data_IF_301725315190
#
_entry.id   IF_301725315190
#
_cell.length_a   1.000
_cell.length_b   1.000
_cell.length_c   1.000
_cell.angle_alpha   90.00
_cell.angle_beta   90.00
_cell.angle_gamma   90.00
#
_symmetry.space_group_name_H-M   'P 1'
#
loop_
_entity.id
_entity.type
_entity.pdbx_description
1 polymer ?
#
# COMPACT_ATOMS: atom_id res chain seq x y z
N UNK A 1 9.94 7.64 -28.20
CA UNK A 1 9.80 7.02 -27.23
C UNK A 1 8.20 6.82 -26.87
N UNK A 2 7.32 8.18 -27.52
CA UNK A 2 5.88 7.68 -27.12
C UNK A 2 5.36 7.41 -25.75
N UNK A 3 5.80 8.21 -24.67
CA UNK A 3 5.86 8.02 -23.54
C UNK A 3 4.58 8.70 -22.92
N UNK A 4 3.41 7.83 -21.88
CA UNK A 4 1.86 8.62 -21.86
C UNK A 4 2.37 9.45 -20.45
N UNK A 5 3.22 9.64 -19.87
CA UNK A 5 3.69 10.32 -19.01
C UNK A 5 4.63 10.25 -18.71
N UNK A 6 5.56 10.88 -16.91
CA UNK A 6 6.43 10.96 -16.33
C UNK A 6 6.80 10.45 -14.98
N UNK A 7 7.35 10.21 -14.38
CA UNK A 7 7.57 10.42 -12.86
C UNK A 7 8.99 10.93 -12.93
N UNK A 8 8.90 12.60 -11.86
CA UNK A 8 10.49 13.18 -11.37
C UNK A 8 10.51 12.55 -10.28
N UNK A 9 11.42 12.28 -10.48
CA UNK A 9 12.58 11.02 -9.38
C UNK A 9 13.45 12.64 -8.50
N UNK A 10 13.02 12.86 -7.10
CA UNK A 10 14.02 13.65 -6.22
C UNK A 10 13.53 14.75 -6.15
N UNK A 11 11.98 14.94 -5.89
CA UNK A 11 11.64 16.49 -6.54
C UNK A 11 11.42 17.53 -4.94
N UNK A 12 11.92 16.31 -3.79
CA UNK A 12 12.01 16.90 -2.99
C UNK A 12 13.35 18.07 -3.00
N UNK A 13 14.17 17.24 -3.28
CA UNK A 13 15.79 18.09 -3.31
C UNK A 13 15.82 18.73 -4.41
N UNK A 14 14.95 19.28 -5.75
CA UNK A 14 14.78 20.27 -6.46
C UNK A 14 14.13 21.89 -5.70
N UNK A 15 13.00 21.26 -4.61
CA UNK A 15 12.14 22.64 -4.47
C UNK A 15 12.97 22.87 -3.20
N UNK A 16 13.91 22.48 -2.43
CA UNK A 16 14.38 22.82 -1.19
C UNK A 16 15.75 23.11 -1.54
N UNK A 17 16.38 24.35 -0.69
CA UNK A 17 17.76 24.61 -0.82
C UNK A 17 18.80 23.76 0.18
N UNK A 18 18.46 23.06 1.06
CA UNK A 18 18.79 22.16 1.96
C UNK A 18 18.52 20.41 1.05
N UNK A 19 17.46 20.49 0.06
CA UNK A 19 17.37 19.16 -0.21
C UNK A 19 16.58 18.13 0.51
N UNK A 20 15.52 18.77 1.58
CA UNK A 20 15.07 18.10 2.50
C UNK A 20 15.91 16.91 3.48
N UNK A 21 17.52 16.98 3.32
CA UNK A 21 18.53 17.04 4.24
C UNK A 21 18.33 16.81 5.38
N UNK A 22 18.67 16.12 6.48
CA UNK A 22 18.08 16.66 8.16
C UNK A 22 17.31 17.44 8.14
N UNK A 23 16.38 17.62 7.26
CA UNK A 23 15.31 18.63 7.79
C UNK A 23 13.94 17.21 7.92
N UNK A 24 13.13 17.92 9.31
CA UNK A 24 11.41 17.17 9.33
C UNK A 24 10.60 17.86 9.12
N UNK A 25 9.91 17.56 8.16
CA UNK A 25 8.51 18.62 7.48
C UNK A 25 7.55 17.84 8.75
N UNK A 26 6.71 18.47 9.55
CA UNK A 26 6.08 19.01 10.58
C UNK A 26 4.92 19.26 10.09
N UNK A 27 4.41 19.64 8.49
CA UNK A 27 3.26 20.47 8.55
C UNK A 27 3.28 21.87 8.63
N UNK A 28 4.01 22.74 9.04
CA UNK A 28 4.24 23.63 9.34
C UNK A 28 4.40 24.37 8.17
N UNK A 29 3.95 25.81 7.43
CA UNK A 29 3.86 26.14 6.40
C UNK A 29 5.21 27.07 5.85
N UNK A 30 5.63 27.01 6.98
CA UNK A 30 7.19 28.37 7.53
C UNK A 30 8.04 27.30 6.57
N UNK A 31 8.00 25.82 6.92
CA UNK A 31 9.03 24.91 6.31
C UNK A 31 9.13 24.85 4.65
N UNK A 32 7.45 24.98 3.96
CA UNK A 32 7.27 24.80 2.89
C UNK A 32 7.87 26.05 2.37
N UNK A 33 7.24 27.30 2.58
CA UNK A 33 7.12 28.44 2.25
C UNK A 33 8.19 29.48 2.71
N UNK A 34 9.24 29.69 2.18
CA UNK A 34 10.36 30.50 2.92
C UNK A 34 11.78 30.66 2.15
N UNK A 35 12.82 31.10 2.75
CA UNK A 35 13.84 31.73 1.98
C UNK A 35 14.92 30.19 1.36
N UNK A 36 14.00 29.34 1.94
CA UNK A 36 14.51 27.89 1.54
C UNK A 36 14.33 27.08 0.33
N UNK A 37 12.91 27.59 0.19
CA UNK A 37 12.15 26.98 -0.97
C UNK A 37 12.80 27.69 -2.13
N UNK A 38 13.57 26.64 -3.29
CA UNK A 38 13.91 27.12 -4.58
C UNK A 38 13.03 27.59 -5.14
N UNK A 39 13.06 29.02 -5.69
CA UNK A 39 11.60 29.56 -6.54
C UNK A 39 12.04 29.07 -8.37
N UNK A 40 13.58 29.37 -8.72
CA UNK A 40 14.16 28.81 -9.94
C UNK A 40 13.62 27.28 -10.03
N UNK A 41 13.80 26.14 -9.49
CA UNK A 41 13.23 25.48 -9.27
C UNK A 41 11.53 24.80 -9.53
N UNK A 42 10.95 25.37 -8.72
CA UNK A 42 9.58 25.38 -8.21
C UNK A 42 8.40 25.97 -10.05
N UNK A 43 9.25 26.96 -10.67
CA UNK A 43 9.12 27.36 -11.79
C UNK A 43 9.74 26.81 -12.91
N UNK A 44 10.73 25.83 -12.74
CA UNK A 44 10.65 25.01 -14.00
C UNK A 44 10.06 24.30 -13.69
N UNK A 45 9.48 23.33 -12.74
CA UNK A 45 8.37 22.51 -12.55
C UNK A 45 7.25 22.56 -12.91
N UNK A 46 7.01 24.20 -12.53
CA UNK A 46 5.67 24.64 -13.05
C UNK A 46 5.68 24.54 -14.67
N UNK A 47 6.65 25.01 -15.32
CA UNK A 47 6.50 25.27 -16.77
C UNK A 47 6.72 24.21 -17.58
N UNK A 48 7.27 23.26 -16.71
CA UNK A 48 7.31 21.64 -17.63
C UNK A 48 5.83 20.53 -17.69
N UNK A 49 5.13 20.77 -16.65
CA UNK A 49 4.13 20.36 -16.08
C UNK A 49 2.79 21.19 -17.12
N UNK A 50 3.11 22.87 -17.23
CA UNK A 50 2.49 23.20 -18.49
C UNK A 50 2.46 22.90 -19.51
N UNK A 51 3.59 22.64 -19.76
CA UNK A 51 4.27 22.03 -21.54
C UNK A 51 3.76 20.91 -21.32
N UNK A 52 3.81 20.25 -20.38
CA UNK A 52 3.22 18.57 -20.65
C UNK A 52 1.54 18.43 -20.52
N UNK A 53 1.10 18.72 -20.39
CA UNK A 53 -0.48 18.87 -20.51
C UNK A 53 -0.99 19.92 -21.53
N UNK A 54 -0.05 21.04 -22.07
CA UNK A 54 -0.56 21.98 -23.03
C UNK A 54 -0.31 21.11 -24.47
N UNK A 55 0.39 20.37 -24.35
CA UNK A 55 0.83 18.89 -25.77
C UNK A 55 0.10 18.06 -25.64
N UNK A 56 0.03 17.37 -24.49
CA UNK A 56 -0.87 16.33 -24.13
C UNK A 56 -1.50 16.28 -23.20
N UNK A 57 -2.91 16.48 -23.06
CA UNK A 57 -3.86 16.61 -21.93
C UNK A 57 -4.05 15.69 -21.33
N UNK A 58 -3.79 14.40 -21.78
CA UNK A 58 -4.38 13.45 -21.11
C UNK A 58 -2.86 12.75 -20.46
N UNK A 59 -1.45 12.79 -20.39
CA UNK A 59 -0.33 12.74 -19.94
C UNK A 59 -0.72 12.86 -18.52
N UNK A 60 0.00 12.16 -17.74
CA UNK A 60 0.30 11.89 -16.00
C UNK A 60 1.61 11.96 -15.83
N UNK A 61 1.56 13.02 -15.00
CA UNK A 61 2.79 13.36 -14.20
C UNK A 61 2.52 13.17 -12.91
N UNK A 62 3.99 12.40 -12.30
CA UNK A 62 4.02 11.93 -11.14
C UNK A 62 5.16 12.64 -10.41
N UNK A 63 4.94 13.14 -8.95
CA UNK A 63 6.18 13.75 -8.46
C UNK A 63 6.76 12.71 -7.16
N UNK A 64 8.01 12.44 -6.98
CA UNK A 64 8.60 11.93 -5.88
C UNK A 64 8.81 12.90 -4.98
N UNK A 65 7.56 13.94 -4.02
CA UNK A 65 8.03 14.31 -3.04
C UNK A 65 7.67 14.07 -1.67
N UNK A 66 8.65 13.88 -0.75
CA UNK A 66 8.46 13.38 0.67
C UNK A 66 7.89 14.63 1.58
N UNK A 67 8.11 15.67 1.26
CA UNK A 67 8.15 16.64 1.95
C UNK A 67 6.53 17.37 2.36
N UNK A 68 5.63 16.78 0.78
CA UNK A 68 4.26 16.96 1.68
C UNK A 68 4.01 18.48 1.30
N UNK A 69 4.76 18.98 0.18
CA UNK A 69 4.71 20.42 -0.19
C UNK A 69 2.75 20.95 -0.52
N UNK A 70 2.12 21.96 -0.08
CA UNK A 70 0.88 22.06 -0.26
C UNK A 70 0.86 22.57 -1.61
N UNK A 71 -0.06 22.56 -2.57
CA UNK A 71 -0.38 22.58 -3.87
C UNK A 71 0.32 21.81 -5.11
N UNK A 72 1.13 20.66 -4.62
CA UNK A 72 1.80 20.34 -5.49
C UNK A 72 1.46 19.58 -6.34
N UNK A 73 -0.31 19.13 -6.22
CA UNK A 73 -0.55 18.65 -7.07
C UNK A 73 -2.08 19.41 -7.63
N UNK A 74 -2.02 20.99 -7.77
CA UNK A 74 -3.06 21.67 -8.03
C UNK A 74 -1.95 22.10 -9.49
N UNK A 75 -3.35 22.75 -10.45
CA UNK A 75 -3.08 23.31 -11.60
C UNK A 75 -2.45 23.93 -11.65
N UNK A 76 -1.42 24.34 -12.51
CA UNK A 76 -0.40 25.41 -12.62
C UNK A 76 -1.40 26.68 -13.08
N UNK A 77 -2.15 26.97 -13.90
CA UNK A 77 -3.01 27.70 -13.69
C UNK A 77 -3.55 28.58 -12.11
N UNK A 78 -3.74 27.96 -11.50
CA UNK A 78 -4.90 27.89 -10.02
C UNK A 78 -3.48 28.22 -9.30
N UNK A 79 -2.47 28.58 -9.53
CA UNK A 79 -1.04 28.96 -8.62
C UNK A 79 -0.53 27.39 -8.09
N UNK A 80 -0.65 26.18 -8.48
CA UNK A 80 0.08 24.78 -7.53
C UNK A 80 0.88 24.64 -8.79
N UNK A 81 1.94 23.96 -8.73
CA UNK A 81 3.20 23.33 -9.16
C UNK A 81 2.99 22.30 -10.43
N UNK A 82 1.24 21.85 -10.58
CA UNK A 82 1.08 21.42 -12.07
C UNK A 82 1.26 19.86 -11.79
N UNK A 83 1.72 19.19 -10.64
CA UNK A 83 1.42 17.90 -10.95
C UNK A 83 0.44 16.75 -10.86
N UNK A 84 -0.14 16.24 -11.73
CA UNK A 84 -1.29 14.93 -11.12
C UNK A 84 -1.27 14.88 -9.89
N UNK A 85 -0.32 13.51 -9.36
CA UNK A 85 -0.15 12.57 -7.93
C UNK A 85 1.00 13.10 -7.55
N UNK A 86 1.33 12.94 -6.36
CA UNK A 86 2.37 12.48 -5.78
C UNK A 86 2.44 11.23 -5.07
N UNK A 87 3.44 10.64 -5.15
CA UNK A 87 3.71 9.41 -3.99
C UNK A 87 3.32 9.58 -2.42
N UNK A 88 2.65 8.88 -1.77
CA UNK A 88 2.05 8.64 -0.26
C UNK A 88 3.08 7.82 0.21
N UNK A 89 4.45 8.61 0.33
CA UNK A 89 5.86 7.97 0.63
C UNK A 89 5.40 7.40 2.15
N UNK A 90 4.87 7.90 2.51
CA UNK A 90 4.81 8.08 4.31
C UNK A 90 4.01 6.21 5.03
N UNK A 91 3.56 5.54 3.94
CA UNK A 91 2.93 4.49 3.87
C UNK A 91 4.08 3.24 4.23
N UNK A 92 4.91 2.76 3.38
CA UNK A 92 5.97 2.11 3.14
C UNK A 92 6.64 1.83 4.69
N UNK A 93 6.93 3.22 4.85
CA UNK A 93 7.74 3.43 6.32
C UNK A 93 7.01 3.02 7.56
N UNK A 94 5.73 2.94 7.55
CA UNK A 94 4.69 2.72 8.32
C UNK A 94 4.63 1.02 8.49
N UNK A 95 4.86 0.53 7.12
CA UNK A 95 4.71 -0.68 7.65
C UNK A 95 5.94 -1.35 7.80
N UNK A 96 7.25 -0.83 7.80
CA UNK A 96 8.21 -1.26 8.07
C UNK A 96 8.59 -1.10 10.01
N UNK A 97 7.85 0.33 10.10
CA UNK A 97 7.55 0.26 11.94
C UNK A 97 7.20 -0.71 12.32
N UNK A 98 5.64 -1.22 12.15
CA UNK A 98 5.13 -1.68 11.93
C UNK A 98 5.23 -3.23 11.87
N UNK A 99 6.15 -4.09 11.43
CA UNK A 99 6.54 -4.86 11.23
C UNK A 99 7.89 -5.16 12.08
N UNK A 100 8.73 -4.56 12.37
CA UNK A 100 9.52 -4.57 13.67
C UNK A 100 8.97 -4.78 15.11
N UNK A 101 7.63 -4.82 15.48
CA UNK A 101 6.75 -4.83 16.52
C UNK A 101 5.63 -6.02 16.36
N UNK A 102 5.33 -6.09 17.46
CA UNK A 102 4.43 -7.59 17.57
C UNK A 102 3.40 -7.08 17.27
N UNK A 103 2.58 -8.15 16.55
CA UNK A 103 0.76 -8.29 16.29
C UNK A 103 -0.21 -7.59 17.11
N UNK A 104 0.50 -7.86 18.67
CA UNK A 104 -0.23 -7.42 19.51
C UNK A 104 -0.17 -5.99 19.69
N UNK A 105 1.12 -5.29 19.32
CA UNK A 105 1.12 -4.25 19.76
C UNK A 105 0.47 -2.87 18.30
N UNK A 106 0.14 -3.80 17.34
CA UNK A 106 -0.27 -3.02 16.33
C UNK A 106 -1.50 -2.13 16.62
N UNK A 107 -1.47 -0.58 16.34
CA UNK A 107 -2.65 -0.02 17.00
C UNK A 107 -3.19 0.46 15.16
N UNK A 108 -4.64 0.36 15.38
CA UNK A 108 -5.89 0.06 14.30
C UNK A 108 -5.80 1.58 13.79
N UNK A 109 -5.70 2.48 14.58
CA UNK A 109 -5.87 3.74 14.69
C UNK A 109 -4.58 4.39 14.02
N UNK A 110 -3.05 4.24 13.98
CA UNK A 110 -2.09 4.35 13.49
C UNK A 110 -2.19 3.99 12.13
N UNK A 111 -2.65 2.78 11.88
CA UNK A 111 -2.49 2.69 10.36
C UNK A 111 -3.76 3.28 9.99
N UNK A 112 -5.00 3.32 10.08
CA UNK A 112 -5.54 4.44 9.46
C UNK A 112 -5.62 5.55 9.20
N UNK A 113 -4.70 6.02 10.42
CA UNK A 113 -4.14 7.60 10.36
C UNK A 113 -3.52 7.93 9.20
N UNK A 114 -2.51 6.88 8.77
CA UNK A 114 -1.27 6.66 7.89
C UNK A 114 -1.95 7.08 6.47
N UNK A 115 -2.78 6.40 6.33
CA UNK A 115 -3.01 5.49 5.22
C UNK A 115 -4.00 6.92 4.23
N UNK A 116 -4.85 7.48 5.77
CA UNK A 116 -5.68 8.85 5.04
C UNK A 116 -5.26 9.72 5.63
N UNK A 117 -4.16 10.57 5.51
CA UNK A 117 -3.62 11.61 6.64
C UNK A 117 -2.92 12.12 5.19
N UNK A 118 -3.92 12.27 4.44
CA UNK A 118 -3.02 13.04 2.93
C UNK A 118 -4.16 14.41 2.71
N UNK A 119 -3.78 15.26 1.57
CA UNK A 119 -4.33 16.51 1.73
C UNK A 119 -5.80 16.21 0.59
N UNK A 120 -6.97 16.51 0.98
CA UNK A 120 -7.87 16.71 0.35
C UNK A 120 -7.49 17.54 -1.12
N UNK A 121 -8.16 17.05 -2.49
CA UNK A 121 -7.94 17.63 -3.68
C UNK A 121 -6.89 17.22 -4.29
N UNK A 122 -5.70 16.87 -3.52
CA UNK A 122 -4.80 16.58 -3.82
C UNK A 122 -4.31 14.70 -4.13
N UNK A 123 -4.35 14.27 -5.14
CA UNK A 123 -4.41 12.64 -5.61
C UNK A 123 -3.37 11.90 -5.09
N UNK A 124 -3.00 11.17 -4.73
CA UNK A 124 -1.83 10.29 -4.45
C UNK A 124 -1.76 9.04 -4.44
N UNK A 125 -0.99 8.41 -4.96
CA UNK A 125 -0.24 7.35 -5.50
C UNK A 125 -0.17 6.43 -4.18
N UNK A 126 -0.90 5.46 -3.81
CA UNK A 126 -0.07 4.68 -2.98
C UNK A 126 0.53 3.01 -3.13
N UNK A 127 1.73 3.04 -2.21
CA UNK A 127 1.63 1.41 -2.09
C UNK A 127 2.55 1.11 -0.96
N UNK A 128 2.58 -0.20 -0.82
CA UNK A 128 2.89 -0.87 0.57
C UNK A 128 4.29 -1.31 0.59
N UNK A 129 5.17 -1.26 -0.05
CA UNK A 129 6.33 -1.23 -0.17
C UNK A 129 6.88 -0.89 -1.81
N UNK A 130 8.03 0.06 -1.96
CA UNK A 130 8.77 0.47 -2.97
C UNK A 130 10.06 -0.16 -3.54
N UNK A 131 10.72 0.18 -4.44
CA UNK A 131 11.79 -0.19 -4.84
C UNK A 131 12.91 -0.14 -3.78
N UNK A 132 13.15 1.08 -3.06
CA UNK A 132 13.74 2.03 -2.03
C UNK A 132 13.59 0.80 -0.64
N UNK A 133 13.27 -0.01 -0.42
CA UNK A 133 12.80 -0.93 0.67
C UNK A 133 13.15 -1.85 0.04
N UNK A 134 13.02 -2.42 -1.42
CA UNK A 134 13.50 -3.55 -2.01
C UNK A 134 14.76 -3.88 -2.06
N UNK A 135 16.04 -2.64 -1.80
CA UNK A 135 17.32 -2.74 -2.13
C UNK A 135 17.56 -2.65 -0.58
N UNK A 136 19.44 -3.30 -1.06
CA UNK A 136 20.64 -3.83 0.20
C UNK A 136 20.10 -2.87 1.19
N UNK A 137 19.91 -3.53 2.37
CA UNK A 137 19.93 -2.50 4.02
C UNK A 137 18.85 -2.87 4.24
N UNK A 138 17.47 -3.23 3.29
CA UNK A 138 16.07 -3.57 4.16
C UNK A 138 15.88 -4.78 3.54
N UNK A 139 14.55 -5.06 4.01
CA UNK A 139 13.80 -6.42 2.97
C UNK A 139 12.39 -5.93 2.72
N UNK A 140 11.99 -6.63 2.11
CA UNK A 140 11.04 -6.74 1.28
C UNK A 140 9.79 -7.13 2.68
N UNK A 141 8.19 -6.65 2.49
CA UNK A 141 7.63 -7.39 3.23
C UNK A 141 7.81 -8.92 3.32
N UNK A 142 7.16 -9.25 1.98
CA UNK A 142 7.16 -10.60 2.71
C UNK A 142 8.73 -11.28 3.80
N UNK A 143 9.73 -10.80 3.21
CA UNK A 143 11.03 -11.37 3.85
C UNK A 143 11.10 -10.75 5.23
N UNK A 144 9.87 -9.78 5.81
CA UNK A 144 9.50 -9.51 6.80
C UNK A 144 9.50 -10.57 7.45
N UNK A 145 8.06 -10.34 7.11
CA UNK A 145 7.10 -11.39 7.25
C UNK A 145 7.19 -13.28 7.86
N UNK A 146 7.71 -13.82 6.92
CA UNK A 146 8.88 -15.07 6.53
C UNK A 146 9.89 -15.10 7.05
N UNK A 147 11.19 -14.37 6.75
CA UNK A 147 12.31 -14.53 6.76
C UNK A 147 13.44 -15.85 5.97
N UNK A 148 13.67 -16.13 6.31
CA UNK A 148 14.21 -17.89 6.10
C UNK A 148 13.17 -18.50 6.06
N UNK A 149 12.17 -18.85 6.71
CA UNK A 149 11.24 -19.60 6.56
C UNK A 149 10.39 -20.14 4.98
N UNK A 150 10.80 -18.81 4.27
CA UNK A 150 10.30 -18.84 2.98
C UNK A 150 11.08 -19.29 2.09
N UNK A 151 12.45 -20.28 2.09
CA UNK A 151 12.95 -21.21 1.63
C UNK A 151 12.83 -22.44 1.84
N UNK A 152 11.95 -22.98 2.78
CA UNK A 152 12.01 -24.50 3.24
C UNK A 152 10.34 -24.80 3.07
N UNK A 153 9.30 -23.84 3.57
CA UNK A 153 8.18 -23.92 3.68
C UNK A 153 6.97 -23.41 2.41
N UNK A 154 7.45 -22.65 1.37
CA UNK A 154 6.79 -22.30 0.23
C UNK A 154 6.34 -23.42 -0.74
N UNK A 155 6.64 -24.55 -0.32
CA UNK A 155 6.53 -25.70 -1.22
C UNK A 155 5.13 -26.06 -0.79
N UNK A 156 4.19 -26.76 -1.86
CA UNK A 156 2.54 -26.90 -1.27
C UNK A 156 2.59 -28.56 -1.20
N UNK A 157 3.98 -29.31 -1.34
CA UNK A 157 3.98 -30.73 -0.47
C UNK A 157 3.85 -30.74 0.60
N UNK A 158 4.25 -29.60 1.38
CA UNK A 158 4.45 -30.46 3.26
C UNK A 158 3.40 -28.98 3.59
N UNK A 159 3.09 -29.84 4.85
CA UNK A 159 2.83 -28.77 6.24
C UNK A 159 2.88 -27.36 6.10
N UNK A 160 2.64 -26.29 5.92
CA UNK A 160 2.51 -24.76 6.50
C UNK A 160 3.30 -24.22 8.07
N UNK A 161 3.96 -23.22 8.26
CA UNK A 161 3.99 -23.00 9.10
C UNK A 161 3.60 -22.06 9.76
N UNK A 162 3.21 -21.79 10.85
CA UNK A 162 2.36 -20.54 11.69
C UNK A 162 2.97 -19.36 11.22
N UNK A 163 4.01 -19.16 10.68
CA UNK A 163 5.10 -18.00 10.39
C UNK A 163 5.01 -18.09 8.78
N UNK A 164 4.91 -18.64 7.82
CA UNK A 164 4.14 -18.33 6.72
C UNK A 164 2.85 -18.18 6.82
N UNK A 165 1.56 -19.14 7.21
CA UNK A 165 0.64 -18.75 7.60
C UNK A 165 0.25 -17.04 7.74
N UNK A 166 0.98 -17.15 8.94
CA UNK A 166 0.84 -15.04 9.01
C UNK A 166 1.38 -14.23 8.28
N UNK A 167 2.71 -14.84 7.35
CA UNK A 167 2.93 -13.83 6.35
C UNK A 167 2.20 -14.03 5.49
N UNK A 168 1.75 -14.73 4.68
CA UNK A 168 0.57 -14.91 3.63
C UNK A 168 -0.45 -14.45 3.82
N UNK A 169 -1.26 -14.29 4.84
CA UNK A 169 -2.04 -13.53 5.18
C UNK A 169 -2.01 -11.97 5.40
N UNK A 170 -1.22 -11.65 5.84
CA UNK A 170 -0.76 -10.27 6.56
C UNK A 170 -0.12 -9.61 5.04
N UNK A 171 0.75 -10.43 4.07
CA UNK A 171 1.42 -9.47 2.84
C UNK A 171 -0.51 -9.23 2.46
N UNK A 172 -1.46 -10.41 2.18
CA UNK A 172 -2.66 -9.70 1.52
C UNK A 172 -3.36 -8.75 2.01
N UNK A 173 -3.56 -8.72 3.53
CA UNK A 173 -4.12 -7.89 3.92
C UNK A 173 -3.15 -6.81 3.76
N UNK A 174 -2.04 -6.55 4.25
CA UNK A 174 -1.17 -4.86 4.00
C UNK A 174 -1.71 -4.55 2.27
N UNK A 175 -1.48 -4.90 1.55
CA UNK A 175 -1.55 -4.28 0.16
C UNK A 175 -2.98 -3.91 -0.35
N UNK A 176 -3.69 -4.70 0.35
CA UNK A 176 -5.33 -4.18 0.10
C UNK A 176 -5.76 -3.69 0.66
N UNK A 177 -5.77 -3.72 2.46
CA UNK A 177 -5.61 -1.86 2.87
C UNK A 177 -4.86 -1.20 2.45
N UNK A 178 -3.78 -1.12 2.09
CA UNK A 178 -2.78 0.09 1.20
C UNK A 178 -4.30 0.78 0.16
N UNK A 179 -4.21 -0.17 -0.77
CA UNK A 179 -4.97 0.56 -2.28
C UNK A 179 -6.54 0.80 -1.99
N UNK A 180 -7.12 -0.55 -0.81
CA UNK A 180 -8.28 0.57 -0.09
C UNK A 180 -8.58 1.62 0.20
N UNK A 181 -7.44 2.27 1.65
CA UNK A 181 -7.33 3.63 1.86
C UNK A 181 -6.55 4.27 1.62
N UNK A 182 -5.15 4.13 1.13
CA UNK A 182 -4.04 4.74 1.07
C UNK A 182 -3.96 6.06 0.16
N UNK A 183 -5.00 5.83 -1.69
CA UNK A 183 -4.71 6.44 -2.17
C UNK A 183 -5.42 6.67 -3.77
N UNK A 184 -5.61 7.41 -4.37
CA UNK A 184 -6.65 7.48 -5.61
C UNK A 184 -5.45 6.92 -6.92
N UNK A 185 -4.56 6.33 -6.48
CA UNK A 185 -3.94 5.16 -7.83
C UNK A 185 -3.19 4.08 -6.80
N UNK A 186 -2.53 3.00 -7.23
CA UNK A 186 -1.91 2.34 -6.48
C UNK A 186 -0.69 1.76 -7.47
N UNK A 187 0.52 1.75 -6.68
CA UNK A 187 1.63 1.28 -7.78
C UNK A 187 2.22 0.05 -6.62
N UNK A 188 2.89 -0.92 -7.81
CA UNK A 188 3.47 -2.27 -7.08
C UNK A 188 5.02 -2.15 -7.78
N UNK A 189 5.84 -2.74 -7.08
CA UNK A 189 7.32 -2.64 -7.42
C UNK A 189 7.67 -4.16 -7.67
N UNK A 190 8.14 -4.33 -9.34
CA UNK A 190 8.35 -6.03 -9.92
C UNK A 190 8.29 -7.12 -8.56
N UNK A 191 7.63 -8.56 -8.78
CA UNK A 191 8.12 -8.68 -7.44
C UNK A 191 7.66 -8.90 -6.28
N UNK A 192 7.48 -8.14 -5.85
CA UNK A 192 6.65 -7.60 -4.76
C UNK A 192 4.68 -8.20 -4.55
N UNK A 193 4.26 -8.26 -5.74
CA UNK A 193 3.03 -8.52 -6.33
C UNK A 193 2.86 -10.43 -6.12
N UNK A 194 3.36 -11.25 -5.40
CA UNK A 194 3.86 -12.37 -5.41
C UNK A 194 4.80 -12.71 -4.25
N UNK A 195 5.43 -11.77 -3.11
CA UNK A 195 6.10 -12.31 -2.47
C UNK A 195 7.35 -12.55 -2.44
N UNK A 196 8.23 -11.55 -3.64
CA UNK A 196 9.48 -12.22 -4.25
C UNK A 196 10.50 -12.13 -2.68
N UNK A 197 11.12 -13.21 -2.25
CA UNK A 197 11.77 -13.80 -1.19
C UNK A 197 13.44 -12.78 -1.73
N UNK A 198 13.90 -12.60 -0.25
CA UNK A 198 15.42 -11.84 -0.58
C UNK A 198 15.10 -10.60 -0.79
N UNK A 199 15.82 -9.45 -1.32
CA UNK A 199 16.23 -7.93 -1.36
C UNK A 199 16.97 -8.46 -2.93
N UNK A 200 17.13 -7.01 -3.73
CA UNK A 200 17.84 -6.21 -4.53
C UNK A 200 18.84 -5.71 -3.90
N UNK A 201 20.10 -6.57 -4.61
CA UNK A 201 21.79 -5.52 -4.50
C UNK A 201 22.12 -6.09 -5.76
N UNK A 202 22.47 -4.71 -6.22
CA UNK A 202 23.24 -4.45 -8.17
C UNK A 202 24.57 -4.65 -7.68
N UNK A 203 25.46 -5.24 -8.78
CA UNK A 203 26.75 -5.78 -8.93
C UNK A 203 28.13 -4.23 -8.20
N UNK A 204 28.84 -4.98 -7.22
CA UNK A 204 29.22 -3.14 -6.50
C UNK A 204 30.55 -3.36 -5.92
N UNK A 205 31.95 -2.78 -6.14
CA UNK A 205 33.17 -3.23 -5.33
C UNK A 205 32.88 -2.88 -3.97
N UNK A 206 34.00 -2.85 -3.26
CA UNK A 206 34.14 -1.69 -2.33
C UNK A 206 34.09 -0.18 -1.86
N UNK A 207 33.29 0.44 -0.89
CA UNK A 207 33.26 1.67 -0.99
C UNK A 207 33.84 1.98 0.34
N UNK A 208 35.26 3.70 0.14
CA UNK A 208 35.25 3.93 1.34
C UNK A 208 34.41 5.18 1.54
N UNK A 209 33.99 5.47 2.89
CA UNK A 209 33.23 6.52 3.02
C UNK A 209 34.21 7.71 3.40
N UNK A 210 34.06 9.35 3.71
CA UNK A 210 34.30 10.33 3.81
C UNK A 210 35.70 10.35 5.06
N UNK A 211 34.81 9.25 6.32
CA UNK A 211 35.36 9.20 7.34
C UNK A 211 36.85 7.96 7.47
N UNK A 212 36.67 7.02 6.45
CA UNK A 212 37.74 6.01 6.03
C UNK A 212 36.85 4.67 6.22
N UNK A 213 35.43 5.00 6.97
CA UNK A 213 34.57 3.42 6.83
C UNK A 213 34.83 2.52 5.24
N UNK A 214 35.12 1.15 5.89
CA UNK A 214 35.12 0.31 3.98
C UNK A 214 33.63 -0.16 4.48
N UNK A 215 32.51 0.18 3.64
CA UNK A 215 31.61 -0.70 3.14
C UNK A 215 31.64 -1.61 1.91
N UNK A 216 31.92 -2.53 2.46
CA UNK A 216 32.65 -4.09 1.52
C UNK A 216 31.04 -4.29 0.53
N UNK A 217 31.68 -4.20 -0.53
CA UNK A 217 31.09 -5.00 -1.75
C UNK A 217 30.58 -6.27 -1.61
N UNK A 218 29.68 -6.51 -3.21
CA UNK A 218 29.53 -7.86 -3.23
C UNK A 218 30.21 -8.76 -3.92
N UNK A 219 31.43 -8.34 -4.07
CA UNK A 219 32.05 -8.98 -5.32
C UNK A 219 31.76 -8.79 -6.71
N UNK A 220 30.49 -7.69 -7.49
CA UNK A 220 29.69 -7.72 -8.75
C UNK A 220 29.10 -9.04 -8.87
N UNK A 221 28.26 -9.65 -7.75
CA UNK A 221 27.40 -10.66 -7.94
C UNK A 221 26.55 -9.91 -8.58
N UNK A 222 25.79 -10.64 -8.88
CA UNK A 222 24.22 -10.58 -10.08
C UNK A 222 23.21 -11.35 -9.31
N UNK A 223 23.46 -11.79 -8.04
CA UNK A 223 22.77 -13.16 -7.91
C UNK A 223 21.58 -12.30 -7.70
N UNK A 224 21.27 -11.40 -6.57
CA UNK A 224 20.39 -10.68 -6.25
C UNK A 224 19.85 -9.43 -7.26
N UNK A 225 20.86 -9.30 -8.02
CA UNK A 225 19.86 -8.30 -9.65
C UNK A 225 19.30 -8.90 -10.13
N UNK A 226 18.08 -9.82 -10.38
CA UNK A 226 17.00 -10.43 -10.82
C UNK A 226 15.99 -10.59 -10.42
N UNK A 227 14.62 -11.23 -10.99
CA UNK A 227 13.33 -11.32 -10.39
C UNK A 227 13.47 -12.96 -10.96
N UNK A 228 12.68 -13.46 -9.52
CA UNK A 228 12.50 -15.28 -9.73
C UNK A 228 10.61 -14.99 -10.10
N UNK A 229 10.46 -14.84 -11.34
CA UNK A 229 9.07 -14.96 -11.30
C UNK A 229 8.60 -16.20 -12.08
N UNK A 230 9.64 -17.18 -11.73
CA UNK A 230 9.23 -18.65 -12.39
C UNK A 230 8.92 -19.40 -10.33
N UNK A 231 9.22 -18.33 -9.46
CA UNK A 231 8.44 -19.02 -8.00
C UNK A 231 6.65 -18.36 -7.88
N UNK A 232 6.84 -17.42 -8.52
CA UNK A 232 5.18 -16.81 -8.96
C UNK A 232 4.27 -18.08 -9.87
N UNK A 233 4.82 -18.26 -10.82
CA UNK A 233 4.29 -19.22 -11.58
C UNK A 233 4.22 -20.70 -11.58
N UNK A 234 5.15 -20.81 -10.74
CA UNK A 234 5.20 -22.35 -10.20
C UNK A 234 4.12 -22.73 -9.23
N UNK A 235 2.92 -24.06 -10.00
CA UNK A 235 1.70 -24.38 -9.48
C UNK A 235 1.73 -25.59 -8.03
N UNK A 236 3.25 -25.61 -7.90
CA UNK A 236 3.53 -26.55 -6.24
C UNK A 236 3.84 -25.70 -5.15
N UNK A 237 4.71 -24.14 -5.53
CA UNK A 237 4.95 -23.05 -4.27
C UNK A 237 3.57 -22.31 -4.00
N UNK A 238 3.59 -21.84 -2.79
CA UNK A 238 2.49 -20.42 -2.45
C UNK A 238 2.80 -19.42 -2.93
N UNK A 239 3.82 -18.88 -3.63
CA UNK A 239 3.92 -17.29 -4.35
C UNK A 239 2.39 -17.35 -4.94
N UNK A 240 2.21 -18.55 -6.00
CA UNK A 240 1.24 -18.00 -6.72
C UNK A 240 -0.24 -17.96 -6.19
N UNK A 241 -0.33 -18.39 -4.75
CA UNK A 241 -1.53 -18.00 -3.96
C UNK A 241 -1.74 -16.30 -3.55
N UNK A 242 -0.19 -15.82 -3.29
CA UNK A 242 -0.47 -14.33 -3.55
C UNK A 242 -0.16 -13.53 -4.69
N UNK A 243 -0.16 -14.05 -5.43
CA UNK A 243 -0.20 -13.62 -6.68
C UNK A 243 -1.28 -13.50 -7.51
N UNK A 244 -2.04 -14.49 -7.35
CA UNK A 244 -3.64 -14.67 -7.49
C UNK A 244 -4.49 -13.72 -7.39
N UNK A 245 -4.33 -13.40 -5.08
CA UNK A 245 -4.57 -12.04 -4.66
C UNK A 245 -4.92 -11.13 -5.58
N UNK A 246 -3.41 -10.91 -5.95
CA UNK A 246 -2.72 -9.52 -6.27
C UNK A 246 -4.01 -9.15 -7.63
N UNK A 247 -3.99 -10.26 -8.61
CA UNK A 247 -4.93 -10.23 -9.49
C UNK A 247 -6.13 -9.72 -9.43
N UNK A 248 -6.87 -10.52 -7.97
CA UNK A 248 -7.89 -10.59 -8.14
C UNK A 248 -8.09 -9.15 -7.69
N UNK A 249 -7.51 -8.55 -6.31
CA UNK A 249 -7.47 -6.83 -5.94
C UNK A 249 -7.36 -6.17 -7.15
N UNK A 250 -6.28 -5.91 -8.24
CA UNK A 250 -6.22 -5.45 -9.21
C UNK A 250 -8.29 -5.58 -10.17
N UNK A 251 -8.61 -6.78 -10.39
CA UNK A 251 -9.77 -7.16 -11.10
C UNK A 251 -11.17 -6.38 -10.25
N UNK A 252 -10.43 -6.81 -8.45
CA UNK A 252 -11.69 -5.38 -8.02
C UNK A 252 -12.02 -4.22 -8.42
N UNK A 253 -10.47 -3.71 -8.75
CA UNK A 253 -10.46 -2.03 -8.83
C UNK A 253 -11.14 -1.74 -9.63
N UNK A 254 -10.87 -2.98 -10.80
CA UNK A 254 -11.44 -2.41 -12.30
C UNK A 254 -12.82 -2.29 -12.60
N UNK A 255 -13.24 -3.90 -11.93
CA UNK A 255 -14.62 -3.26 -11.48
C UNK A 255 -15.59 -2.56 -11.14
N UNK A 256 -15.05 -1.59 -9.86
CA UNK A 256 -15.68 -1.08 -8.54
C UNK A 256 -14.98 0.27 -9.25
N UNK A 257 -14.07 0.64 -9.37
CA UNK A 257 -13.87 1.86 -9.33
C UNK A 257 -13.34 2.70 -7.62
N UNK A 258 -13.32 1.95 -7.23
CA UNK A 258 -13.31 2.16 -5.44
C UNK A 258 -12.19 3.36 -5.15
N UNK A 259 -10.70 2.92 -6.31
CA UNK A 259 -9.75 4.19 -5.69
C UNK A 259 -9.90 5.60 -6.10
N UNK A 260 -10.86 5.81 -6.80
CA UNK A 260 -11.35 6.87 -7.53
C UNK A 260 -12.95 7.65 -6.99
N UNK A 261 -13.46 6.96 -5.81
CA UNK A 261 -14.45 7.20 -5.43
C UNK A 261 -14.30 8.36 -4.41
N UNK A 262 -15.17 9.16 -4.34
CA UNK A 262 -15.52 10.27 -3.52
C UNK A 262 -15.83 9.97 -1.80
N UNK A 263 -16.36 9.12 -1.81
CA UNK A 263 -17.01 7.86 -1.26
C UNK A 263 -16.32 7.27 -0.04
N UNK A 264 -15.26 7.82 1.18
CA UNK A 264 -14.54 6.98 1.82
C UNK A 264 -14.66 7.19 3.30
N UNK A 265 -14.84 6.19 3.67
CA UNK A 265 -15.78 6.29 5.25
C UNK A 265 -15.43 5.22 6.08
N UNK A 266 -14.36 5.34 7.18
CA UNK A 266 -14.33 4.65 8.09
C UNK A 266 -14.76 4.55 9.19
N UNK A 267 -15.54 3.05 9.33
CA UNK A 267 -16.60 2.93 10.24
C UNK A 267 -15.94 2.88 11.68
N UNK A 268 -14.66 1.72 11.83
CA UNK A 268 -14.72 0.95 13.02
C UNK A 268 -12.86 1.33 12.62
N UNK A 269 -12.23 1.17 13.90
CA UNK A 269 -10.93 1.21 13.52
C UNK A 269 -10.46 0.49 15.63
N UNK A 270 -11.32 -0.84 15.69
CA UNK A 270 -10.87 -1.00 17.41
C UNK A 270 -9.82 -2.11 17.48
N UNK A 271 -9.59 -1.01 18.50
CA UNK A 271 -8.23 -1.32 18.98
C UNK A 271 -7.97 -2.94 19.63
N UNK A 272 -9.39 -3.29 20.61
CA UNK A 272 -9.62 -4.59 21.19
C UNK A 272 -9.84 -5.64 20.42
N UNK A 273 -10.30 -6.06 19.39
CA UNK A 273 -10.68 -6.63 18.50
C UNK A 273 -9.57 -6.83 17.24
N UNK A 274 -9.46 -5.59 17.11
CA UNK A 274 -8.14 -5.36 16.01
C UNK A 274 -9.13 -5.32 14.35
N UNK A 275 -10.02 -4.56 14.70
CA UNK A 275 -10.98 -4.61 13.54
C UNK A 275 -10.63 -3.03 13.01
N UNK A 276 -10.66 -3.51 11.38
CA UNK A 276 -11.18 -2.10 10.51
C UNK A 276 -11.99 -2.50 9.99
N UNK A 277 -12.91 -1.76 9.74
CA UNK A 277 -14.15 -1.38 8.74
C UNK A 277 -13.97 0.22 8.07
N UNK A 278 -14.26 0.11 6.73
CA UNK A 278 -14.44 1.00 5.98
C UNK A 278 -15.17 1.02 4.90
N UNK A 279 -16.08 1.86 3.90
CA UNK A 279 -16.49 2.15 2.80
C UNK A 279 -15.97 2.61 1.96
N UNK A 280 -15.64 2.34 0.96
CA UNK A 280 -14.82 3.18 0.02
C UNK A 280 -15.90 2.83 -1.65
N UNK A 281 -16.18 3.82 -2.64
CA UNK A 281 -17.08 3.42 -3.13
C UNK A 281 -18.64 2.44 -2.55
N UNK A 282 -18.83 1.44 -3.75
CA UNK A 282 -19.64 0.81 -3.20
C UNK A 282 -19.23 -0.84 -2.41
N UNK A 283 -18.30 -0.82 -1.85
CA UNK A 283 -17.55 -1.44 -1.21
C UNK A 283 -17.55 -1.72 0.44
N UNK A 284 -17.81 -2.37 1.05
CA UNK A 284 -17.40 -2.49 2.74
C UNK A 284 -16.84 -3.02 2.74
N UNK A 285 -15.42 -2.90 3.22
CA UNK A 285 -14.23 -3.80 3.77
C UNK A 285 -14.26 -4.16 5.09
N UNK A 286 -13.75 -5.12 5.06
CA UNK A 286 -13.63 -5.74 6.67
C UNK A 286 -12.18 -6.83 6.89
N UNK A 287 -11.49 -5.69 7.91
CA UNK A 287 -10.06 -6.19 7.92
C UNK A 287 -9.90 -6.67 9.72
N UNK A 288 -9.99 -8.00 9.96
CA UNK A 288 -9.29 -8.76 11.13
C UNK A 288 -7.65 -8.59 11.24
N UNK A 289 -7.19 -7.67 11.63
CA UNK A 289 -5.98 -8.27 12.20
C UNK A 289 -5.29 -8.96 13.38
N UNK A 290 -6.68 -9.47 14.16
CA UNK A 290 -6.52 -10.23 15.39
C UNK A 290 -5.47 -11.40 14.93
N UNK A 291 -4.45 -11.73 15.69
CA UNK A 291 -3.72 -12.76 15.76
C UNK A 291 -4.28 -14.07 15.82
N UNK A 292 -4.92 -14.16 17.04
CA UNK A 292 -5.69 -15.76 17.28
C UNK A 292 -7.19 -15.33 17.48
N UNK A 293 -8.11 -14.30 17.19
CA UNK A 293 -9.26 -14.76 17.76
C UNK A 293 -10.06 -14.24 16.08
N UNK A 294 -11.61 -15.11 16.00
CA UNK A 294 -12.11 -15.04 15.28
C UNK A 294 -13.50 -14.38 15.58
N UNK A 295 -14.09 -13.77 14.85
CA UNK A 295 -15.40 -13.10 15.06
C UNK A 295 -17.15 -13.51 14.39
N UNK A 296 -17.76 -14.63 15.16
CA UNK A 296 -18.77 -14.55 14.74
C UNK A 296 -19.76 -13.74 14.57
N UNK A 297 -20.86 -13.56 14.02
CA UNK A 297 -21.69 -12.64 13.66
C UNK A 297 -21.22 -10.85 14.25
N UNK A 298 -20.05 -10.81 13.73
CA UNK A 298 -19.66 -9.58 13.73
C UNK A 298 -20.51 -8.20 13.20
N UNK A 299 -21.11 -7.62 13.96
CA UNK A 299 -21.86 -6.25 13.27
C UNK A 299 -20.99 -5.22 12.70
N UNK A 300 -20.95 -5.02 11.18
CA UNK A 300 -20.88 -3.64 10.49
C UNK A 300 -21.52 -2.96 9.73
N UNK A 301 -21.53 -1.94 10.03
CA UNK A 301 -22.24 -0.65 9.75
C UNK A 301 -22.07 -0.51 8.17
N UNK A 302 -22.76 0.27 7.42
CA UNK A 302 -23.23 0.31 6.14
C UNK A 302 -24.34 1.52 5.39
N UNK A 303 -23.86 2.16 4.67
CA UNK A 303 -24.69 2.88 3.93
C UNK A 303 -26.27 2.55 3.30
N UNK A 304 -25.49 1.48 2.31
CA UNK A 304 -27.46 1.06 1.37
C UNK A 304 -27.73 0.21 2.42
N UNK A 305 -29.57 -0.04 2.71
CA UNK A 305 -29.73 -1.12 2.44
C UNK A 305 -29.74 -2.01 1.64
N UNK A 306 -29.65 -3.40 2.32
CA UNK A 306 -29.95 -4.86 1.10
C UNK A 306 -29.49 -5.78 1.21
N UNK A 307 -28.57 -6.39 0.24
CA UNK A 307 -28.30 -7.24 -0.04
C UNK A 307 -26.81 -7.67 -0.12
N UNK A 308 -25.49 -7.61 0.72
CA UNK A 308 -24.48 -7.96 0.60
C UNK A 308 -24.27 -9.46 -0.11
N UNK A 309 -23.09 -9.47 -0.77
CA UNK A 309 -22.19 -10.46 -1.08
C UNK A 309 -20.64 -10.61 -0.90
N UNK A 310 -20.07 -11.50 -0.46
CA UNK A 310 -18.61 -11.54 -1.09
C UNK A 310 -18.51 -11.24 -2.63
N UNK A 311 -17.13 -10.15 -2.60
CA UNK A 311 -16.79 -9.94 -3.80
C UNK A 311 -15.20 -10.35 -3.94
N UNK A 312 -14.71 -10.11 -3.00
CA UNK A 312 -13.01 -10.65 -2.70
C UNK A 312 -12.63 -10.91 -1.07
N UNK A 313 -12.39 -12.39 -0.90
CA UNK A 313 -12.54 -12.69 0.25
C UNK A 313 -10.59 -13.75 -0.02
N UNK A 314 -9.80 -12.69 0.84
CA UNK A 314 -8.25 -13.37 1.26
C UNK A 314 -7.89 -14.37 1.87
N UNK A 315 -8.95 -14.83 2.63
CA UNK A 315 -9.05 -16.96 3.45
C UNK A 315 -9.40 -17.99 2.02
N UNK A 316 -9.47 -17.78 0.85
CA UNK A 316 -9.82 -18.72 -0.08
C UNK A 316 -8.70 -19.04 -0.49
N UNK A 317 -8.85 -20.61 -0.45
CA UNK A 317 -8.02 -21.51 -0.59
C UNK A 317 -6.78 -21.32 -2.03
N UNK A 318 -7.33 -20.83 -3.14
CA UNK A 318 -6.46 -20.52 -4.09
C UNK A 318 -5.76 -19.11 -4.13
N UNK A 319 -5.95 -18.26 -2.79
CA UNK A 319 -4.86 -17.58 -1.85
C UNK A 319 -4.13 -17.63 -0.71
N UNK A 320 -4.05 -19.06 -0.76
CA UNK A 320 -3.65 -19.58 0.14
C UNK A 320 -3.99 -19.30 1.90
N UNK A 321 -5.22 -19.31 1.29
CA UNK A 321 -5.99 -19.14 2.93
C UNK A 321 -6.85 -20.40 3.36
N UNK A 322 -7.36 -20.40 4.26
CA UNK A 322 -8.11 -22.19 5.25
C UNK A 322 -9.37 -22.14 4.45
N UNK A 323 -10.69 -21.20 3.84
CA UNK A 323 -11.52 -21.54 3.00
C UNK A 323 -12.27 -21.32 3.99
N UNK A 324 -12.50 -20.71 5.08
CA UNK A 324 -13.57 -20.82 6.46
C UNK A 324 -14.99 -20.06 6.00
N UNK A 325 -15.54 -19.25 5.01
CA UNK A 325 -16.24 -18.52 4.12
C UNK A 325 -17.05 -18.70 3.35
N UNK A 326 -17.91 -18.84 3.41
CA UNK A 326 -19.44 -19.46 2.27
C UNK A 326 -19.33 -18.16 1.29
N UNK A 327 -18.95 -18.35 0.01
CA UNK A 327 -19.31 -17.29 -0.73
C UNK A 327 -20.81 -17.58 -1.29
N UNK A 328 -21.69 -18.15 -1.24
CA UNK A 328 -23.04 -18.80 -1.29
C UNK A 328 -23.75 -18.06 -0.63
N UNK A 329 -23.58 -17.36 0.96
CA UNK A 329 -24.04 -16.74 1.96
C UNK A 329 -24.47 -15.23 1.44
N UNK A 330 -25.72 -15.02 1.89
CA UNK A 330 -26.71 -13.80 1.74
C UNK A 330 -26.22 -12.87 2.87
N UNK A 331 -25.77 -11.31 2.83
CA UNK A 331 -25.21 -10.63 4.21
C UNK A 331 -26.53 -9.79 4.26
N UNK A 332 -28.06 -10.10 4.84
CA UNK A 332 -29.14 -9.21 4.74
C UNK A 332 -28.77 -7.95 5.62
N UNK A 333 -28.68 -6.54 5.11
CA UNK A 333 -28.41 -5.54 6.26
C UNK A 333 -30.15 -5.33 6.91
N UNK A 334 -29.86 -4.91 7.89
CA UNK A 334 -30.86 -4.42 8.82
C UNK A 334 -30.89 -3.20 9.15
N UNK A 335 -32.34 -1.65 9.23
CA UNK A 335 -32.16 -0.95 10.01
C UNK A 335 -31.79 -0.40 11.47
N UNK A 336 -31.34 0.88 11.59
CA UNK A 336 -30.74 0.69 12.61
C UNK A 336 -28.69 1.48 13.02
N UNK A 337 -29.14 2.34 13.80
CA UNK A 337 -27.51 3.42 13.52
C UNK A 337 -26.73 2.36 14.08
N UNK A 338 -25.43 2.32 13.67
CA UNK A 338 -24.41 1.73 14.13
C UNK A 338 -22.83 2.07 13.46
N UNK A 339 -21.92 2.26 14.18
CA UNK A 339 -20.90 2.50 13.82
C UNK A 339 -20.96 4.06 12.87
N UNK A 340 -22.16 4.84 13.09
CA UNK A 340 -22.48 6.16 12.31
C UNK A 340 -23.24 5.68 11.31
N UNK A 341 -23.33 4.87 10.86
CA UNK A 341 -24.35 4.38 9.56
C UNK A 341 -25.68 3.63 10.14
N UNK A 342 -26.44 4.48 8.41
CA UNK A 342 -28.00 3.60 9.07
C UNK A 342 -28.52 2.80 8.98
N UNK A 343 -27.86 1.77 8.42
CA UNK A 343 -27.79 0.24 8.11
C UNK A 343 -26.68 -0.72 9.02
N UNK A 344 -26.85 -2.02 9.24
CA UNK A 344 -25.69 -2.75 9.23
C UNK A 344 -26.10 -4.21 8.94
N UNK A 345 -24.86 -5.02 8.84
CA UNK A 345 -25.01 -6.85 8.52
C UNK A 345 -24.27 -7.23 9.31
N UNK A 346 -24.51 -8.63 9.84
CA UNK A 346 -23.46 -9.29 10.77
C UNK A 346 -22.50 -10.06 9.64
N UNK A 347 -21.39 -10.50 9.95
CA UNK A 347 -20.20 -10.95 9.16
C UNK A 347 -19.35 -12.05 10.00
N UNK A 348 -18.98 -13.60 9.85
CA UNK A 348 -18.21 -14.28 10.34
C UNK A 348 -16.90 -13.17 10.11
N UNK A 349 -15.28 -13.27 10.87
CA UNK A 349 -14.09 -12.67 10.37
C UNK A 349 -13.17 -13.05 10.91
N UNK A 350 -12.58 -14.23 10.26
CA UNK A 350 -11.91 -15.54 11.00
C UNK A 350 -10.48 -14.03 11.04
N UNK A 351 -9.46 -14.86 12.01
CA UNK A 351 -8.46 -13.80 12.14
C UNK A 351 -7.16 -14.15 10.89
N UNK A 352 -6.56 -12.81 10.82
CA UNK A 352 -5.98 -12.43 9.79
C UNK A 352 -6.47 -12.72 8.41
N UNK A 353 -7.65 -11.61 8.32
CA UNK A 353 -8.55 -12.36 6.95
C UNK A 353 -8.98 -10.81 6.91
N UNK A 354 -9.19 -10.40 5.34
CA UNK A 354 -9.74 -9.07 4.49
C UNK A 354 -10.53 -9.93 4.21
N UNK A 355 -11.73 -9.19 3.53
CA UNK A 355 -13.27 -9.97 3.16
C UNK A 355 -14.04 -8.03 2.45
N UNK A 356 -13.91 -8.40 1.43
CA UNK A 356 -14.73 -7.39 0.66
C UNK A 356 -16.26 -7.83 0.49
N UNK A 357 -17.02 -6.77 0.23
CA UNK A 357 -18.50 -7.20 0.55
C UNK A 357 -18.96 -5.86 -0.63
N UNK A 358 -20.00 -5.90 -1.59
CA UNK A 358 -20.81 -5.38 -2.76
C UNK A 358 -22.30 -5.88 -2.33
N UNK A 359 -23.28 -4.59 -2.80
CA UNK A 359 -24.77 -4.69 -2.96
C UNK A 359 -24.86 -5.54 -3.79
#
# INVERSE_FOLDING_TARGET
YKFDGFRFDGVTSMMYTHHGLQMAFTGNYSEYFGLATDVDAVVYLMLVNDLIHGLFPDAITIGEDVSGMPTFCIPVRDGGVGFDFRLHMAIADKWIEMLKKRDEDWQMGDIVHTLTNRRWLEKCVAYAESHDQALVGDKTIAFWLMDKDMYDFMALDRPSTPAIDRGIALHKMIRLITMGLGGEGYLNFMGNEFGHPEWIDFPRGDQHLPDGRLIPGNNNSYDKCRRRFDLGDANYLRYRGMKQFDVAMQHLEEKYGFMTSELQYISRKDEGDRIIVFERGNLVFVFNFHWNSSYSDYRVGCLKPGKYKIVLDSDESEFGGFGRLSHDAEFFSTDGWYDDRPCSFMVYAPCRTAVVYAL
#
